data_IF_147208637997
#
_entry.id   IF_147208637997
#
_cell.length_a   1.000
_cell.length_b   1.000
_cell.length_c   1.000
_cell.angle_alpha   90.00
_cell.angle_beta   90.00
_cell.angle_gamma   90.00
#
_symmetry.space_group_name_H-M   'P 1'
#
loop_
_entity.id
_entity.type
_entity.pdbx_description
1 polymer ?
#
# COMPACT_ATOMS: atom_id res chain seq x y z
N UNK A 1 -6.49 -13.29 -25.40
CA UNK A 1 -6.82 -12.06 -25.69
C UNK A 1 -5.47 -11.60 -25.95
N UNK A 2 -4.62 -11.42 -26.42
CA UNK A 2 -3.58 -10.60 -26.60
C UNK A 2 -3.52 -9.21 -26.69
N UNK A 3 -3.20 -8.56 -25.36
CA UNK A 3 -3.61 -7.09 -25.19
C UNK A 3 -1.86 -6.36 -25.43
N UNK A 4 -1.71 -6.69 -26.87
CA UNK A 4 -0.53 -6.53 -27.35
C UNK A 4 -0.57 -4.83 -28.05
N UNK A 5 -0.37 -3.44 -26.94
CA UNK A 5 -0.61 -2.13 -27.64
C UNK A 5 1.00 -1.89 -27.76
N UNK A 6 0.76 -1.79 -29.22
CA UNK A 6 2.49 -1.89 -30.05
C UNK A 6 2.96 -0.66 -30.45
N UNK A 7 3.20 0.16 -29.59
CA UNK A 7 4.21 1.55 -30.05
C UNK A 7 4.98 0.98 -31.40
N UNK A 8 4.53 2.07 -32.41
CA UNK A 8 5.59 1.32 -33.44
C UNK A 8 6.98 2.13 -33.10
N UNK A 9 7.94 1.44 -33.50
CA UNK A 9 9.26 2.06 -33.75
C UNK A 9 10.56 1.67 -32.80
N UNK A 10 10.41 1.12 -31.52
CA UNK A 10 11.10 1.18 -30.37
C UNK A 10 11.71 -0.57 -30.36
N UNK A 11 13.27 -0.94 -30.21
CA UNK A 11 13.43 -1.99 -29.84
C UNK A 11 12.94 -2.40 -28.50
N UNK A 12 12.26 -3.60 -28.02
CA UNK A 12 11.41 -3.57 -27.26
C UNK A 12 12.10 -4.05 -25.96
N UNK A 13 13.42 -4.33 -26.56
CA UNK A 13 14.65 -4.59 -25.50
C UNK A 13 14.74 -3.27 -24.56
N UNK A 14 14.86 -2.62 -24.97
CA UNK A 14 14.81 -0.80 -24.07
C UNK A 14 13.67 -0.69 -23.04
N UNK A 15 11.95 -0.89 -23.84
CA UNK A 15 11.35 -0.22 -23.38
C UNK A 15 11.20 -0.28 -22.00
N UNK A 16 10.77 0.71 -20.99
CA UNK A 16 10.75 0.46 -20.07
C UNK A 16 8.96 0.41 -19.52
N UNK A 17 8.04 0.71 -20.37
CA UNK A 17 6.67 0.90 -20.30
C UNK A 17 6.28 2.47 -20.20
N UNK A 18 4.88 2.31 -20.08
CA UNK A 18 4.43 3.37 -20.20
C UNK A 18 4.38 4.42 -18.62
N UNK A 19 4.94 5.70 -19.11
CA UNK A 19 5.03 6.24 -17.78
C UNK A 19 4.32 6.77 -17.42
N UNK A 20 3.47 6.70 -16.39
CA UNK A 20 2.24 7.00 -15.42
C UNK A 20 2.71 7.73 -14.14
N UNK A 21 1.50 8.91 -14.10
CA UNK A 21 1.33 9.63 -12.37
C UNK A 21 -0.02 9.38 -11.88
N UNK A 22 0.73 9.67 -10.28
CA UNK A 22 -0.91 8.89 -9.85
C UNK A 22 -0.72 9.66 -8.75
N UNK A 23 -1.78 10.76 -8.20
CA UNK A 23 -2.05 11.12 -6.83
C UNK A 23 -2.82 10.15 -5.79
N UNK A 24 -1.82 9.64 -4.51
CA UNK A 24 -2.53 9.08 -3.39
C UNK A 24 -2.96 9.96 -2.24
N UNK A 25 -4.10 10.28 -2.38
CA UNK A 25 -4.47 10.85 -1.41
C UNK A 25 -4.41 10.08 -0.13
N UNK A 26 -4.75 10.57 1.05
CA UNK A 26 -4.71 9.40 2.18
C UNK A 26 -5.31 10.81 3.33
N UNK A 27 -6.19 10.38 4.28
CA UNK A 27 -6.83 11.09 5.48
C UNK A 27 -6.09 10.03 6.25
N UNK A 28 -6.20 10.90 7.71
CA UNK A 28 -5.94 10.51 9.17
C UNK A 28 -6.11 11.29 10.17
N UNK A 29 -6.07 11.02 11.57
CA UNK A 29 -6.59 11.95 12.59
C UNK A 29 -7.91 11.99 12.86
N UNK A 30 -8.78 12.61 13.16
CA UNK A 30 -9.99 12.45 14.38
C UNK A 30 -9.50 11.28 15.24
N UNK A 31 -8.54 11.80 16.30
CA UNK A 31 -8.41 10.67 17.17
C UNK A 31 -8.41 11.77 18.38
N UNK A 32 -8.02 10.83 19.79
CA UNK A 32 -7.92 11.25 21.17
C UNK A 32 -6.66 12.80 20.97
N UNK A 33 -5.73 11.68 20.24
CA UNK A 33 -4.00 12.79 20.08
C UNK A 33 -4.35 13.65 19.09
N UNK A 34 -4.93 13.54 17.69
CA UNK A 34 -4.69 14.22 16.56
C UNK A 34 -6.33 14.76 16.73
N UNK A 35 -7.07 15.91 17.18
CA UNK A 35 -8.47 15.80 16.87
C UNK A 35 -8.85 16.55 15.10
N UNK A 36 -7.39 16.66 14.49
CA UNK A 36 -8.03 17.56 13.47
C UNK A 36 -7.84 16.66 12.36
N UNK A 37 -8.71 16.79 11.44
CA UNK A 37 -8.37 16.13 9.74
C UNK A 37 -7.65 16.04 9.29
N UNK A 38 -6.47 15.38 9.25
CA UNK A 38 -5.41 15.81 8.04
C UNK A 38 -5.97 15.15 7.09
N UNK A 39 -5.40 15.80 5.64
CA UNK A 39 -4.95 15.50 4.80
C UNK A 39 -3.67 15.19 3.84
N UNK A 40 -3.25 13.94 3.66
CA UNK A 40 -2.33 13.82 2.85
C UNK A 40 -2.08 13.63 1.63
N UNK A 41 -0.68 14.25 0.40
CA UNK A 41 -0.73 14.32 -0.42
C UNK A 41 0.38 13.74 -1.37
N UNK A 42 0.39 12.76 -1.82
CA UNK A 42 1.51 12.09 -2.20
C UNK A 42 1.41 11.75 -3.73
N UNK A 43 2.56 12.53 -4.90
CA UNK A 43 2.30 12.28 -6.30
C UNK A 43 3.04 11.48 -6.26
N UNK A 44 3.19 10.12 -7.48
CA UNK A 44 3.83 9.31 -7.80
C UNK A 44 4.08 9.31 -9.20
N UNK A 45 5.64 9.62 -10.00
CA UNK A 45 5.86 9.31 -11.20
C UNK A 45 6.42 8.44 -11.39
N UNK A 46 5.88 7.02 -12.35
CA UNK A 46 6.94 6.30 -13.00
C UNK A 46 6.61 5.02 -13.80
N UNK A 47 7.15 4.45 -14.06
CA UNK A 47 7.27 3.89 -15.32
C UNK A 47 6.72 2.45 -15.14
N UNK A 48 5.33 1.84 -15.86
CA UNK A 48 5.01 0.35 -15.36
C UNK A 48 5.02 -0.61 -16.81
N UNK A 49 5.48 -1.87 -16.45
CA UNK A 49 5.70 -2.85 -17.39
C UNK A 49 5.25 -4.39 -16.71
N UNK A 50 4.41 -5.54 -17.29
CA UNK A 50 4.34 -6.58 -17.56
C UNK A 50 5.55 -7.64 -16.93
N UNK A 51 5.63 -7.93 -15.69
CA UNK A 51 7.22 -8.76 -15.92
C UNK A 51 6.71 -10.20 -15.62
N UNK A 52 7.65 -11.23 -15.73
CA UNK A 52 7.52 -12.39 -14.86
C UNK A 52 7.27 -12.43 -13.54
N UNK A 53 6.26 -13.14 -12.96
CA UNK A 53 6.22 -13.21 -11.35
C UNK A 53 7.41 -13.58 -11.02
N UNK A 54 7.57 -13.25 -9.44
CA UNK A 54 8.73 -13.98 -8.73
C UNK A 54 8.04 -15.66 -8.33
N UNK A 55 9.22 -16.27 -8.54
CA UNK A 55 9.17 -17.22 -7.64
C UNK A 55 9.77 -17.72 -5.76
N UNK A 56 8.04 -17.80 -5.65
CA UNK A 56 8.36 -17.84 -4.24
C UNK A 56 8.42 -19.06 -3.57
N UNK A 57 9.32 -19.68 -2.42
CA UNK A 57 9.26 -20.90 -1.83
C UNK A 57 8.72 -21.25 -0.30
N UNK A 58 8.47 -22.19 -0.01
CA UNK A 58 8.09 -22.16 1.45
C UNK A 58 8.93 -22.13 1.92
N UNK A 59 8.89 -20.91 3.33
CA UNK A 59 9.78 -21.22 4.62
C UNK A 59 10.22 -22.35 4.84
N UNK A 60 11.34 -22.72 5.50
CA UNK A 60 11.91 -24.14 5.96
C UNK A 60 11.49 -24.25 7.79
N UNK A 61 11.11 -24.73 7.87
CA UNK A 61 9.93 -24.78 9.37
C UNK A 61 11.67 -25.07 10.57
N UNK A 62 12.09 -24.30 11.47
CA UNK A 62 12.99 -25.06 12.17
C UNK A 62 11.82 -25.32 13.23
N UNK A 63 11.93 -26.25 13.40
CA UNK A 63 10.97 -26.89 14.72
C UNK A 63 11.84 -26.52 16.26
N UNK A 64 11.72 -25.40 16.46
CA UNK A 64 12.14 -25.45 18.20
C UNK A 64 10.59 -24.95 18.79
N UNK A 65 9.55 -26.10 18.95
CA UNK A 65 8.61 -25.56 20.17
C UNK A 65 9.34 -25.45 21.05
N UNK A 66 8.86 -23.62 21.47
CA UNK A 66 8.81 -23.67 23.11
C UNK A 66 7.30 -22.33 23.08
N UNK A 67 6.52 -22.91 23.52
CA UNK A 67 5.24 -22.93 24.53
C UNK A 67 4.10 -21.52 23.50
N UNK A 68 2.90 -22.25 23.33
CA UNK A 68 1.73 -21.51 23.21
C UNK A 68 1.73 -20.17 22.67
N UNK A 69 2.30 -20.28 21.34
CA UNK A 69 1.29 -19.88 20.03
C UNK A 69 0.01 -20.10 19.50
N UNK A 70 -0.48 -19.08 19.72
CA UNK A 70 -2.17 -18.75 19.36
C UNK A 70 -2.41 -20.18 18.12
N UNK A 71 -3.38 -21.03 18.28
CA UNK A 71 -3.76 -21.53 17.01
C UNK A 71 -3.80 -21.10 16.02
N UNK A 72 -4.65 -19.59 16.17
CA UNK A 72 -4.88 -18.38 15.26
C UNK A 72 -3.32 -17.65 14.60
N UNK A 73 -2.74 -18.10 15.35
CA UNK A 73 -1.42 -17.15 14.73
C UNK A 73 -0.93 -18.19 13.35
N UNK A 74 -0.79 -19.59 14.00
CA UNK A 74 -0.44 -20.06 12.75
C UNK A 74 -1.44 -21.14 11.52
N UNK A 75 -2.58 -20.46 11.50
CA UNK A 75 -3.61 -20.79 10.82
C UNK A 75 -3.61 -19.26 10.12
N UNK A 76 -3.44 -18.05 10.51
CA UNK A 76 -2.98 -16.66 9.48
C UNK A 76 -1.48 -16.91 8.19
N UNK A 77 -0.66 -17.52 9.36
CA UNK A 77 0.66 -17.54 8.53
C UNK A 77 0.32 -18.70 7.34
N UNK A 78 -0.13 -19.78 7.68
CA UNK A 78 -0.34 -20.80 6.90
C UNK A 78 -1.40 -19.67 5.84
N UNK A 79 -2.11 -19.40 6.02
CA UNK A 79 -3.30 -18.72 5.06
C UNK A 79 -2.09 -17.88 4.04
N UNK A 80 -1.65 -17.37 4.85
CA UNK A 80 -0.78 -16.19 3.97
C UNK A 80 0.32 -16.61 2.86
N UNK A 81 0.98 -18.02 3.55
CA UNK A 81 1.44 -18.76 2.42
C UNK A 81 1.26 -19.18 1.29
N UNK A 82 -0.24 -20.19 1.69
CA UNK A 82 -1.20 -20.45 0.77
C UNK A 82 -1.57 -19.44 -0.20
N UNK A 83 -1.46 -17.83 -0.15
CA UNK A 83 -2.07 -17.21 -0.87
C UNK A 83 -0.69 -16.67 -1.88
N UNK A 84 0.56 -17.00 -0.71
CA UNK A 84 1.82 -16.43 -1.90
C UNK A 84 2.22 -17.35 -2.66
N UNK A 85 1.93 -18.38 -2.77
CA UNK A 85 2.39 -19.59 -3.64
C UNK A 85 1.57 -20.09 -4.33
N UNK A 86 -0.02 -19.41 -4.61
CA UNK A 86 -0.75 -19.12 -5.41
C UNK A 86 -0.25 -19.33 -6.98
N UNK A 87 -1.32 -19.24 -7.92
CA UNK A 87 -0.84 -19.06 -9.30
C UNK A 87 -1.10 -17.55 -9.30
N UNK A 88 -0.11 -16.97 -9.85
CA UNK A 88 -0.25 -15.35 -10.14
C UNK A 88 -0.95 -15.05 -11.61
N UNK A 89 -1.57 -14.48 -11.33
CA UNK A 89 -2.18 -13.58 -12.19
C UNK A 89 -1.63 -12.65 -13.14
N UNK A 90 -1.33 -11.40 -12.88
CA UNK A 90 -0.42 -10.98 -13.01
C UNK A 90 0.81 -10.18 -12.52
N UNK A 91 1.87 -9.85 -13.04
CA UNK A 91 3.00 -9.23 -11.88
C UNK A 91 3.78 -8.16 -12.86
N UNK A 92 3.78 -6.72 -12.16
CA UNK A 92 4.13 -5.23 -12.66
C UNK A 92 5.27 -4.67 -12.17
N UNK A 93 6.04 -4.80 -12.90
CA UNK A 93 7.01 -3.89 -12.54
C UNK A 93 6.92 -2.58 -12.44
N UNK A 94 7.14 -1.69 -11.40
CA UNK A 94 7.01 -0.26 -11.49
C UNK A 94 8.87 0.32 -11.54
N UNK A 95 9.16 1.21 -12.14
CA UNK A 95 10.65 1.70 -12.35
C UNK A 95 10.75 2.90 -12.44
N UNK A 96 11.84 3.45 -12.21
CA UNK A 96 12.00 5.52 -12.19
C UNK A 96 11.04 5.50 -11.35
N UNK A 97 10.91 5.15 -10.16
CA UNK A 97 9.56 5.91 -9.32
C UNK A 97 10.16 6.99 -8.99
N UNK A 98 9.74 7.94 -8.48
CA UNK A 98 9.73 9.39 -8.26
C UNK A 98 8.41 9.89 -7.35
N UNK A 99 8.54 10.08 -6.16
CA UNK A 99 7.44 10.27 -5.01
C UNK A 99 8.05 11.93 -4.56
N UNK A 100 6.66 12.79 -4.81
CA UNK A 100 6.61 13.97 -4.08
C UNK A 100 5.31 13.62 -2.99
N UNK A 101 5.85 14.21 -1.71
CA UNK A 101 5.24 13.98 -0.79
C UNK A 101 5.07 15.93 0.00
N UNK A 102 3.78 15.84 0.52
CA UNK A 102 3.69 16.99 1.09
C UNK A 102 3.24 17.08 2.48
N UNK A 103 3.64 18.15 3.37
CA UNK A 103 3.42 17.72 4.83
C UNK A 103 1.71 17.75 4.72
N UNK A 104 1.27 16.99 6.08
CA UNK A 104 -0.30 16.94 5.83
C UNK A 104 -0.91 18.00 6.18
N UNK A 105 -2.02 18.76 5.69
CA UNK A 105 -2.86 19.60 5.79
C UNK A 105 -4.18 19.11 6.31
N UNK A 106 -4.58 19.83 7.23
CA UNK A 106 -5.70 20.20 8.36
C UNK A 106 -6.34 20.46 7.03
N UNK A 107 -7.85 19.60 6.98
CA UNK A 107 -8.89 19.53 6.06
C UNK A 107 -10.12 20.15 7.52
N UNK A 108 -10.24 19.84 8.42
CA UNK A 108 -11.23 20.35 9.54
C UNK A 108 -10.61 20.31 10.25
N UNK A 109 -10.84 21.57 11.55
CA UNK A 109 -10.19 21.52 12.43
C UNK A 109 -11.56 20.81 13.50
N UNK A 110 -10.97 20.37 14.43
CA UNK A 110 -12.35 20.15 15.66
C UNK A 110 -13.23 21.22 15.79
N UNK A 111 -14.07 21.28 16.35
CA UNK A 111 -15.15 22.75 16.77
C UNK A 111 -15.30 22.25 18.36
N UNK A 112 -14.56 22.62 19.34
CA UNK A 112 -15.04 22.65 20.71
C UNK A 112 -16.14 23.56 20.54
N UNK A 113 -17.26 22.17 21.20
CA UNK A 113 -18.77 22.42 21.53
C UNK A 113 -18.73 23.62 22.89
N UNK A 114 -18.90 24.74 22.63
CA UNK A 114 -18.74 25.74 24.09
C UNK A 114 -20.28 25.46 24.60
N UNK A 115 -20.51 24.53 25.38
CA UNK A 115 -21.08 24.01 26.11
C UNK A 115 -20.26 23.93 27.72
N UNK A 116 -19.93 25.58 27.90
CA UNK A 116 -20.05 25.42 29.07
C UNK A 116 -21.04 25.38 30.52
N UNK A 117 -21.14 24.13 30.77
CA UNK A 117 -22.05 23.99 32.12
C UNK A 117 -21.52 24.55 32.83
N UNK A 118 -21.57 25.78 33.15
CA UNK A 118 -21.82 26.89 34.62
C UNK A 118 -22.58 25.62 35.71
N UNK A 119 -21.83 25.58 35.81
CA UNK A 119 -22.73 25.24 37.68
C UNK A 119 -22.80 25.80 38.34
N UNK A 120 -23.48 27.12 38.73
CA UNK A 120 -23.80 27.64 39.82
C UNK A 120 -24.10 26.86 41.47
N UNK A 121 -23.11 27.20 42.45
CA UNK A 121 -23.77 26.55 43.36
C UNK A 121 -24.95 27.46 44.11
#
# INVERSE_FOLDING_TARGET
MDLLMVVPGMKFDKWKGPAIKMSLPSFSGRTEYNPSLLKYSCNIECRVRAVRAAKVSRPSLTSKQDAEESLSEHERQNLTISVMLSKPILALEFSCLSMQVEAPVVVSQHSTSRFATTVTD
#
